data_IF_603565440370
#
_entry.id   IF_603565440370
#
_cell.length_a   1.000
_cell.length_b   1.000
_cell.length_c   1.000
_cell.angle_alpha   90.00
_cell.angle_beta   90.00
_cell.angle_gamma   90.00
#
_symmetry.space_group_name_H-M   'P 1'
#
loop_
_entity.id
_entity.type
_entity.pdbx_description
1 polymer ?
#
# COMPACT_ATOMS: atom_id res chain seq x y z
N UNK A 1 14.69 7.51 8.61
CA UNK A 1 14.08 6.79 9.75
C UNK A 1 13.44 5.33 9.08
N UNK A 2 13.29 4.33 9.60
CA UNK A 2 12.58 3.16 9.63
C UNK A 2 11.08 3.40 9.89
N UNK A 3 10.16 2.62 8.87
CA UNK A 3 8.62 3.16 9.47
C UNK A 3 8.31 1.55 8.91
N UNK A 4 7.13 1.13 9.97
CA UNK A 4 6.36 0.02 9.62
C UNK A 4 4.87 -0.01 9.56
N UNK A 5 4.02 -0.61 9.01
CA UNK A 5 2.22 -0.80 9.28
C UNK A 5 2.66 -2.20 10.08
N UNK A 6 1.77 -1.98 11.19
CA UNK A 6 1.41 -3.26 12.07
C UNK A 6 -0.18 -3.33 11.66
N UNK A 7 -0.69 -4.14 11.18
CA UNK A 7 -2.38 -4.46 10.91
C UNK A 7 -2.23 -5.96 12.04
N UNK A 8 -2.91 -5.46 12.93
CA UNK A 8 -3.71 -6.54 13.49
C UNK A 8 -5.19 -6.62 14.55
N UNK A 9 -6.02 -7.84 14.26
CA UNK A 9 -7.38 -7.59 14.84
C UNK A 9 -8.34 -6.54 14.10
N UNK A 10 -7.78 -6.12 13.00
CA UNK A 10 -8.42 -5.55 11.76
C UNK A 10 -8.08 -3.71 12.14
N UNK A 11 -7.08 -3.27 12.97
CA UNK A 11 -6.38 -1.99 12.88
C UNK A 11 -5.11 -2.47 12.59
N UNK A 12 -4.84 -0.84 12.02
CA UNK A 12 -3.80 -0.66 11.71
C UNK A 12 -2.85 0.18 12.24
N UNK A 13 -1.55 -0.11 12.40
CA UNK A 13 -0.87 1.33 12.93
C UNK A 13 0.47 1.22 12.77
N UNK A 14 0.76 2.93 12.42
CA UNK A 14 1.92 3.30 12.16
C UNK A 14 2.77 3.19 13.26
N UNK A 15 4.17 3.00 12.42
CA UNK A 15 5.37 2.77 13.72
C UNK A 15 6.87 3.16 13.09
N UNK A 16 7.57 3.84 14.30
CA UNK A 16 8.74 4.14 13.74
C UNK A 16 9.70 3.59 14.93
N UNK A 17 11.00 3.08 13.80
CA UNK A 17 11.75 2.79 14.63
C UNK A 17 12.41 3.70 15.51
N UNK A 18 12.32 3.82 16.21
CA UNK A 18 13.91 4.67 16.98
C UNK A 18 14.17 4.49 18.69
N UNK A 19 15.05 4.76 19.57
CA UNK A 19 16.01 4.22 20.37
C UNK A 19 15.82 2.61 20.23
N UNK A 20 16.51 2.36 19.36
CA UNK A 20 16.17 0.88 19.07
C UNK A 20 14.99 -0.10 19.21
N UNK A 21 13.70 0.37 19.43
CA UNK A 21 12.86 0.10 19.68
C UNK A 21 11.78 0.75 18.74
N UNK A 22 10.32 -0.12 18.50
CA UNK A 22 9.02 0.35 17.54
C UNK A 22 8.34 1.18 18.43
N UNK A 23 8.10 2.20 18.19
CA UNK A 23 6.64 2.78 18.71
C UNK A 23 6.12 3.09 17.92
N UNK A 24 4.53 3.46 18.64
CA UNK A 24 3.36 3.77 17.57
C UNK A 24 3.42 5.29 17.36
N UNK A 25 3.45 5.37 16.30
CA UNK A 25 3.27 6.92 15.61
C UNK A 25 1.57 7.38 15.70
N UNK A 26 1.27 8.10 16.28
CA UNK A 26 0.09 8.66 15.60
C UNK A 26 -0.98 7.72 16.25
N UNK A 27 -2.45 7.88 15.97
CA UNK A 27 -3.88 7.21 16.83
C UNK A 27 -3.58 5.72 15.40
N UNK A 28 -4.34 4.46 16.38
CA UNK A 28 -4.69 3.57 15.89
C UNK A 28 -5.69 3.61 15.36
N UNK A 29 -6.23 3.47 13.62
CA UNK A 29 -7.18 3.39 12.79
C UNK A 29 -7.35 1.85 12.56
N UNK A 30 -8.75 1.95 11.91
CA UNK A 30 -9.00 0.23 10.85
C UNK A 30 -8.38 0.01 10.33
N UNK A 31 -7.93 -0.87 9.98
CA UNK A 31 -7.70 -1.29 8.93
C UNK A 31 -8.47 -1.63 7.15
N UNK A 32 -8.31 -0.98 6.44
CA UNK A 32 -8.86 -1.33 5.07
C UNK A 32 -8.89 -2.68 4.84
N UNK A 33 -10.37 -3.45 4.37
CA UNK A 33 -10.70 -4.42 4.07
C UNK A 33 -9.97 -5.15 2.91
N UNK A 34 -9.42 -6.12 2.85
CA UNK A 34 -8.54 -6.23 1.91
C UNK A 34 -6.96 -6.32 2.48
N UNK A 35 -6.52 -5.67 3.16
CA UNK A 35 -5.45 -5.89 4.04
C UNK A 35 -5.38 -6.61 5.07
N UNK A 36 -4.22 -7.60 5.06
CA UNK A 36 -4.37 -8.96 6.23
C UNK A 36 -3.75 -8.42 7.28
N UNK A 37 -3.99 -9.60 8.12
CA UNK A 37 -3.03 -9.42 9.38
C UNK A 37 -0.98 -9.24 9.54
N UNK A 38 -0.36 -8.44 9.85
CA UNK A 38 0.97 -8.44 9.09
C UNK A 38 2.07 -7.68 9.62
N UNK A 39 3.02 -7.77 9.25
CA UNK A 39 4.02 -6.46 9.53
C UNK A 39 4.41 -6.22 8.14
N UNK A 40 4.30 -5.14 7.34
CA UNK A 40 4.32 -4.28 6.52
C UNK A 40 5.81 -3.22 6.59
N UNK A 41 6.93 -3.75 6.23
CA UNK A 41 8.09 -2.91 6.43
C UNK A 41 8.25 -2.07 5.32
N UNK A 42 7.51 -0.62 5.44
CA UNK A 42 6.88 0.25 4.05
C UNK A 42 8.79 0.80 4.17
N UNK A 43 9.58 1.16 4.91
CA UNK A 43 10.57 1.68 4.77
C UNK A 43 11.97 0.79 3.75
N UNK A 44 11.31 -0.41 3.73
CA UNK A 44 11.83 -0.93 2.45
C UNK A 44 11.65 -0.73 0.69
N UNK A 45 10.79 0.12 1.30
CA UNK A 45 10.12 0.94 -0.55
C UNK A 45 11.01 1.33 -1.31
N UNK A 46 10.94 0.91 -2.45
CA UNK A 46 11.97 1.15 -3.78
C UNK A 46 10.98 2.35 -4.38
N UNK A 47 11.38 3.64 -4.55
CA UNK A 47 10.38 4.11 -5.84
C UNK A 47 9.94 4.04 -6.74
N UNK A 48 8.61 3.88 -7.24
CA UNK A 48 8.38 3.12 -8.68
C UNK A 48 9.66 4.18 -9.70
N UNK A 49 9.90 2.99 -10.38
CA UNK A 49 10.47 3.78 -11.51
C UNK A 49 9.92 3.79 -13.03
N UNK A 50 9.92 4.60 -13.50
CA UNK A 50 8.95 5.19 -14.57
C UNK A 50 8.97 4.34 -15.81
N UNK A 51 9.37 3.97 -15.84
CA UNK A 51 9.60 3.15 -17.34
C UNK A 51 9.05 1.50 -16.95
N UNK A 52 8.84 1.55 -15.65
CA UNK A 52 7.88 0.00 -15.69
C UNK A 52 6.90 -0.25 -16.30
N UNK A 53 6.59 -1.68 -16.96
CA UNK A 53 5.50 -2.82 -17.51
C UNK A 53 4.27 -2.32 -16.56
N UNK A 54 4.75 -2.18 -15.15
CA UNK A 54 3.86 -2.04 -14.61
C UNK A 54 3.76 -2.27 -12.70
N UNK A 55 3.39 -2.31 -11.88
CA UNK A 55 3.06 -2.64 -10.17
C UNK A 55 2.05 -3.00 -10.52
N UNK A 56 1.82 -4.33 -10.10
CA UNK A 56 0.65 -4.94 -10.07
C UNK A 56 0.52 -5.42 -8.26
N UNK A 57 -0.57 -5.09 -7.52
CA UNK A 57 -0.71 -5.86 -6.17
C UNK A 57 -1.55 -4.75 -5.56
N UNK A 58 -1.03 -4.70 -4.04
CA UNK A 58 -1.77 -4.49 -3.04
C UNK A 58 -1.71 -2.54 -2.18
N UNK A 59 -2.59 -2.04 -2.69
CA UNK A 59 -2.25 -0.78 -2.37
C UNK A 59 -2.41 -0.63 -0.86
N UNK A 60 -1.11 -0.26 0.29
CA UNK A 60 -1.44 -0.78 1.40
C UNK A 60 -1.36 0.76 2.22
N UNK A 61 -0.68 1.78 1.65
CA UNK A 61 -1.10 3.03 2.81
C UNK A 61 -1.10 4.26 2.19
N UNK A 62 -1.75 5.60 2.59
CA UNK A 62 -0.87 6.78 2.02
C UNK A 62 -0.54 7.75 3.45
N UNK A 63 0.97 7.90 2.94
CA UNK A 63 1.61 8.86 4.09
C UNK A 63 1.55 10.20 3.17
N UNK A 64 0.43 11.18 3.80
CA UNK A 64 0.54 12.39 3.84
C UNK A 64 1.69 13.26 4.17
N UNK A 65 2.20 13.04 5.16
CA UNK A 65 3.48 13.50 5.94
C UNK A 65 4.59 13.85 4.75
N UNK A 66 4.90 12.54 3.86
CA UNK A 66 5.67 12.07 2.67
C UNK A 66 5.45 12.29 1.48
N UNK A 67 4.28 12.77 1.43
CA UNK A 67 3.38 12.66 -0.01
C UNK A 67 3.95 11.36 -0.31
N UNK A 68 3.59 10.04 -0.32
CA UNK A 68 3.74 8.98 -0.71
C UNK A 68 2.75 8.00 -0.70
N UNK A 69 2.40 7.32 -1.40
CA UNK A 69 1.75 6.08 -1.37
C UNK A 69 2.41 4.93 -1.88
N UNK A 70 2.28 3.73 -0.56
CA UNK A 70 3.05 2.63 -1.00
C UNK A 70 2.15 1.22 -1.44
N UNK A 71 2.59 0.49 -2.46
CA UNK A 71 1.82 -0.81 -3.10
C UNK A 71 2.72 -1.81 -2.32
N UNK A 72 2.38 -2.95 -1.99
CA UNK A 72 2.75 -4.43 -1.76
C UNK A 72 2.46 -4.98 -3.31
N UNK A 73 3.86 -5.21 -4.26
CA UNK A 73 4.05 -5.86 -5.20
C UNK A 73 4.71 -7.24 -4.29
N UNK A 74 3.99 -8.45 -5.10
CA UNK A 74 4.34 -9.69 -4.37
C UNK A 74 4.91 -9.54 -2.66
N UNK A 75 6.03 -9.37 -2.40
CA UNK A 75 6.40 -9.53 -1.62
C UNK A 75 7.41 -8.08 -1.14
N UNK A 76 7.83 -7.15 -2.45
CA UNK A 76 8.39 -6.16 -1.95
C UNK A 76 7.34 -4.83 -1.85
N UNK A 77 7.84 -3.84 -1.68
CA UNK A 77 7.28 -2.52 -1.38
C UNK A 77 7.29 -1.57 -2.33
N UNK A 78 6.85 -1.00 -3.62
CA UNK A 78 6.67 0.21 -4.27
C UNK A 78 5.84 1.46 -3.60
N UNK A 79 6.48 2.68 -3.36
CA UNK A 79 6.70 3.45 -3.21
C UNK A 79 6.64 4.54 -4.78
N UNK A 80 4.61 5.59 -4.81
CA UNK A 80 4.80 6.25 -5.23
C UNK A 80 4.74 7.65 -5.18
N UNK A 81 4.91 8.84 -6.07
CA UNK A 81 4.33 10.28 -5.27
C UNK A 81 2.57 10.25 -5.31
N UNK A 82 2.27 10.75 -4.25
CA UNK A 82 0.96 10.71 -4.04
C UNK A 82 0.12 12.18 -4.86
N UNK A 83 1.25 13.03 -4.87
CA UNK A 83 0.71 14.25 -5.81
C UNK A 83 0.46 13.86 -7.65
N UNK A 84 1.20 13.03 -8.07
CA UNK A 84 0.52 12.03 -9.34
C UNK A 84 -1.12 11.16 -8.99
N UNK A 85 -1.58 10.96 -8.40
CA UNK A 85 -3.05 10.51 -8.31
C UNK A 85 -3.87 11.79 -8.47
N UNK A 86 -4.60 11.82 -9.18
CA UNK A 86 -5.91 12.97 -9.59
C UNK A 86 -7.02 12.61 -8.09
N UNK A 87 -7.02 11.71 -7.59
CA UNK A 87 -8.03 11.41 -6.83
C UNK A 87 -7.32 10.12 -5.70
N UNK A 88 -7.48 10.45 -3.95
CA UNK A 88 -6.84 9.39 -2.99
C UNK A 88 -7.73 7.37 -3.84
N UNK A 89 -6.17 7.06 -3.81
CA UNK A 89 -5.75 5.64 -4.20
C UNK A 89 -7.09 5.23 -3.73
N UNK A 90 -7.19 3.83 -3.83
CA UNK A 90 -8.38 2.95 -2.62
C UNK A 90 -7.82 1.48 -2.36
N UNK A 91 -6.97 2.33 -0.85
CA UNK A 91 -6.27 1.40 0.03
C UNK A 91 -7.24 0.29 0.60
N UNK A 92 -6.79 -1.05 0.29
CA UNK A 92 -7.19 -2.34 0.29
C UNK A 92 -7.35 -3.32 -0.58
N UNK A 93 -7.29 -2.12 -1.96
CA UNK A 93 -7.04 -2.90 -3.37
C UNK A 93 -6.04 -3.26 -3.76
N UNK A 94 -6.18 -4.31 -4.99
CA UNK A 94 -5.10 -4.88 -6.05
C UNK A 94 -5.52 -3.93 -7.23
N UNK A 95 -3.95 -3.19 -7.47
CA UNK A 95 -4.62 -2.52 -8.47
C UNK A 95 -3.10 -2.87 -9.73
N UNK A 96 -2.69 -2.25 -10.99
CA UNK A 96 -2.02 -2.30 -11.47
C UNK A 96 -1.78 -0.44 -12.13
N UNK A 97 -0.36 -0.04 -11.37
CA UNK A 97 0.24 1.44 -11.92
C UNK A 97 1.08 1.04 -12.62
N UNK A 98 0.84 2.00 -13.84
CA UNK A 98 1.83 2.48 -14.68
C UNK A 98 1.80 3.52 -15.05
N UNK A 99 3.15 4.34 -15.58
CA UNK A 99 3.28 5.42 -15.71
C UNK A 99 3.20 5.93 -17.48
N UNK A 100 2.78 7.05 -18.10
CA UNK A 100 3.03 6.82 -19.25
C UNK A 100 4.55 8.01 -19.73
N UNK A 101 4.35 7.94 -21.52
CA UNK A 101 5.86 8.41 -21.46
C UNK A 101 6.34 10.00 -20.88
N UNK A 102 5.27 10.54 -20.00
CA UNK A 102 5.07 11.99 -19.30
C UNK A 102 5.16 11.69 -17.84
N UNK A 103 5.64 10.68 -17.79
CA UNK A 103 5.34 10.03 -15.77
C UNK A 103 4.32 10.33 -15.58
N UNK A 104 3.57 10.79 -15.98
CA UNK A 104 2.03 10.46 -15.35
C UNK A 104 1.44 9.05 -14.92
N UNK A 105 0.97 9.09 -13.58
CA UNK A 105 0.26 7.74 -12.89
C UNK A 105 -0.85 7.41 -14.04
N UNK A 106 -0.90 6.18 -14.50
CA UNK A 106 -2.08 5.60 -14.64
C UNK A 106 -2.53 4.47 -13.57
N UNK A 107 -3.53 4.46 -13.01
CA UNK A 107 -4.28 3.18 -12.00
C UNK A 107 -5.54 2.43 -12.68
N UNK A 108 -5.48 1.19 -12.46
CA UNK A 108 -6.17 0.15 -12.98
C UNK A 108 -6.76 -0.66 -11.77
N UNK A 109 -7.60 -0.28 -11.31
CA UNK A 109 -8.49 -1.49 -10.66
C UNK A 109 -8.28 -2.90 -11.45
N UNK A 110 -7.62 -4.11 -10.58
CA UNK A 110 -7.70 -5.42 -10.49
C UNK A 110 -9.32 -5.96 -9.85
N UNK A 111 -9.78 -6.43 -10.33
CA UNK A 111 -10.91 -6.76 -9.69
C UNK A 111 -10.61 -8.08 -9.68
N UNK A 112 -10.16 -8.51 -8.50
CA UNK A 112 -10.29 -10.09 -7.42
C UNK A 112 -11.49 -10.57 -7.65
N UNK A 113 -12.08 -11.41 -9.23
CA UNK A 113 -13.21 -12.08 -9.65
C UNK A 113 -13.77 -13.09 -7.93
N UNK A 114 -14.41 -12.14 -7.54
CA UNK A 114 -14.91 -12.61 -5.89
C UNK A 114 -14.97 -14.08 -6.55
N UNK A 115 -14.06 -15.03 -6.00
CA UNK A 115 -14.57 -17.01 -5.59
C UNK A 115 -15.81 -17.06 -4.47
N UNK A 116 -16.70 -16.45 -5.22
CA UNK A 116 -18.52 -17.15 -4.49
C UNK A 116 -18.05 -18.58 -4.43
N UNK A 117 -17.45 -19.33 -4.23
CA UNK A 117 -17.55 -20.74 -4.01
C UNK A 117 -19.15 -20.76 -3.07
N UNK A 118 -19.76 -20.68 -4.02
CA UNK A 118 -21.63 -21.60 -3.67
C UNK A 118 -21.31 -22.68 -2.91
N UNK A 119 -21.12 -22.97 -1.75
CA UNK A 119 -21.91 -23.92 -0.80
C UNK A 119 -23.19 -24.36 -1.32
N UNK A 120 -23.60 -25.39 -2.37
CA UNK A 120 -24.97 -26.24 -2.44
C UNK A 120 -24.44 -26.91 -1.18
N UNK A 121 -25.29 -26.83 -0.54
CA UNK A 121 -25.91 -27.66 0.30
C UNK A 121 -26.86 -28.87 -0.38
#
# INVERSE_FOLDING_TARGET
MKRRLLVMNGQKILQNFNDNEWRTTGLIKKAEEGIKPGIYNIYLAKMAVTNNKGYEGLLLFIDKQEGLVYQQVNKEFISHKLELFNSPPPIGKNVSIQYDAQEKLNLIKIDTASNKRMHKI
#
